data_IF_969567771160
#
_entry.id   IF_969567771160
#
_cell.length_a   1.000
_cell.length_b   1.000
_cell.length_c   1.000
_cell.angle_alpha   90.00
_cell.angle_beta   90.00
_cell.angle_gamma   90.00
#
_symmetry.space_group_name_H-M   'P 1'
#
loop_
_entity.id
_entity.type
_entity.pdbx_description
1 polymer ?
#
# COMPACT_ATOMS: atom_id res chain seq x y z
N UNK A 1 50.92 -2.30 -6.08
CA UNK A 1 50.89 -1.73 -7.05
C UNK A 1 48.85 -2.53 -7.27
N UNK A 2 48.07 -1.74 -7.30
CA UNK A 2 46.71 -2.46 -7.07
C UNK A 2 46.46 -2.44 -9.02
N UNK A 3 46.27 -3.67 -9.29
CA UNK A 3 45.87 -3.39 -10.64
C UNK A 3 44.95 -2.66 -11.08
N UNK A 4 45.01 -1.71 -11.81
CA UNK A 4 43.71 -1.09 -12.34
C UNK A 4 42.73 -1.53 -13.04
N UNK A 5 41.75 -1.62 -13.00
CA UNK A 5 40.48 -2.42 -13.28
C UNK A 5 39.54 -1.82 -14.31
N UNK A 6 40.16 -1.81 -15.79
CA UNK A 6 39.54 -1.15 -16.69
C UNK A 6 38.07 -1.77 -17.09
N UNK A 7 37.03 -0.97 -16.87
CA UNK A 7 35.89 -1.53 -16.97
C UNK A 7 34.73 -0.94 -18.42
N UNK A 8 34.11 -1.81 -18.84
CA UNK A 8 33.37 -0.90 -20.24
C UNK A 8 32.69 0.15 -19.38
N UNK A 9 32.60 1.80 -19.56
CA UNK A 9 31.23 2.52 -19.00
C UNK A 9 29.65 1.94 -19.42
N UNK A 10 29.79 1.39 -20.72
CA UNK A 10 28.33 0.98 -20.69
C UNK A 10 27.83 -0.07 -19.89
N UNK A 11 28.25 -0.91 -19.70
CA UNK A 11 28.31 -2.55 -19.48
C UNK A 11 28.28 -1.52 -17.75
N UNK A 12 28.89 -0.81 -17.46
CA UNK A 12 28.75 -1.00 -16.00
C UNK A 12 27.33 0.22 -15.79
N UNK A 13 27.42 1.34 -16.72
CA UNK A 13 25.92 1.82 -16.39
C UNK A 13 24.89 0.73 -16.42
N UNK A 14 24.40 -0.04 -17.52
CA UNK A 14 23.66 -0.49 -17.84
C UNK A 14 22.94 -1.79 -16.33
N UNK A 15 24.37 -2.40 -15.87
CA UNK A 15 24.45 -2.80 -14.45
C UNK A 15 23.73 -1.75 -13.35
N UNK A 16 24.61 -1.07 -13.09
CA UNK A 16 24.00 0.01 -12.35
C UNK A 16 22.77 0.59 -12.47
N UNK A 17 22.15 0.90 -13.55
CA UNK A 17 20.89 1.28 -14.37
C UNK A 17 19.60 0.13 -13.29
N UNK A 18 20.20 -0.99 -13.91
CA UNK A 18 19.31 -2.56 -13.68
C UNK A 18 19.04 -2.68 -12.12
N UNK A 19 20.18 -2.75 -11.63
CA UNK A 19 20.04 -2.61 -9.82
C UNK A 19 19.09 -1.39 -9.28
N UNK A 20 19.30 -0.39 -9.80
CA UNK A 20 18.37 0.77 -9.68
C UNK A 20 17.17 0.38 -9.80
N UNK A 21 16.94 0.14 -10.71
CA UNK A 21 15.57 -0.13 -11.31
C UNK A 21 14.75 -1.03 -10.56
N UNK A 22 15.89 -2.38 -10.44
CA UNK A 22 14.72 -3.46 -9.79
C UNK A 22 14.64 -2.87 -8.18
N UNK A 23 15.47 -2.26 -7.37
CA UNK A 23 15.43 -1.71 -5.99
C UNK A 23 14.46 -1.01 -5.91
N UNK A 24 14.36 -0.12 -7.26
CA UNK A 24 12.98 1.16 -7.21
C UNK A 24 11.61 0.05 -7.29
N UNK A 25 11.51 -0.60 -8.19
CA UNK A 25 10.55 -1.80 -8.47
C UNK A 25 9.90 -2.66 -7.16
N UNK A 26 11.49 -3.37 -6.87
CA UNK A 26 10.98 -4.34 -5.43
C UNK A 26 10.59 -3.55 -3.80
N UNK A 27 11.78 -2.72 -3.74
CA UNK A 27 11.88 -2.12 -2.79
C UNK A 27 10.89 -1.08 -2.13
N UNK A 28 10.09 -0.45 -3.66
CA UNK A 28 9.70 1.10 -2.86
C UNK A 28 8.10 0.97 -3.28
N UNK A 29 7.95 0.50 -5.22
CA UNK A 29 6.62 0.97 -5.84
C UNK A 29 5.68 0.30 -5.54
N UNK A 30 6.09 -1.16 -5.49
CA UNK A 30 5.32 -2.24 -5.75
C UNK A 30 4.39 -2.91 -4.20
N UNK A 31 3.33 -3.02 -4.18
CA UNK A 31 2.64 -3.95 -3.09
C UNK A 31 3.15 -4.96 -3.12
N UNK A 32 3.06 -5.67 -1.78
CA UNK A 32 2.87 -7.60 -2.17
C UNK A 32 1.81 -8.09 -1.94
N UNK A 33 1.78 -8.51 -2.61
CA UNK A 33 0.22 -9.25 -3.16
C UNK A 33 -0.05 -9.44 -1.59
N UNK A 34 0.05 -10.54 -0.72
CA UNK A 34 0.02 -11.15 0.53
C UNK A 34 -0.98 -10.35 1.34
N UNK A 35 0.24 -8.68 1.58
CA UNK A 35 -0.78 -8.02 2.92
C UNK A 35 -1.22 -6.48 2.16
N UNK A 36 -0.58 -6.12 0.87
CA UNK A 36 -1.36 -5.14 0.01
C UNK A 36 -0.43 -4.18 0.25
N UNK A 37 0.69 -4.18 1.06
CA UNK A 37 1.73 -3.00 1.02
C UNK A 37 3.03 -2.81 0.76
N UNK A 38 3.10 -1.71 0.55
CA UNK A 38 4.68 -1.36 -0.02
C UNK A 38 5.35 -1.69 1.46
N UNK A 39 6.97 -1.80 1.24
CA UNK A 39 7.64 -1.72 2.47
C UNK A 39 7.42 -0.51 3.30
N UNK A 40 7.68 0.69 3.06
CA UNK A 40 7.45 1.68 3.81
C UNK A 40 6.19 1.18 4.93
N UNK A 41 5.21 1.59 3.99
CA UNK A 41 3.69 1.14 4.91
C UNK A 41 4.01 0.20 5.82
N UNK A 42 4.49 -0.98 5.64
CA UNK A 42 4.69 -2.40 6.48
C UNK A 42 5.24 -1.78 7.48
N UNK A 43 6.64 -1.27 7.22
CA UNK A 43 7.50 -0.59 8.60
C UNK A 43 7.03 0.36 9.15
N UNK A 44 6.14 1.38 8.52
CA UNK A 44 5.42 2.01 9.61
C UNK A 44 4.26 1.62 10.35
N UNK A 45 3.45 0.56 10.01
CA UNK A 45 2.42 -0.26 10.66
C UNK A 45 3.22 -1.13 12.12
N UNK A 46 4.43 -1.89 11.54
CA UNK A 46 4.83 -2.81 12.48
C UNK A 46 5.22 -1.76 13.52
N UNK A 47 6.16 -0.85 13.07
CA UNK A 47 6.69 0.19 14.03
C UNK A 47 5.95 0.70 15.36
N UNK A 48 4.83 0.71 14.68
CA UNK A 48 3.20 1.22 15.50
C UNK A 48 2.69 0.15 16.90
N UNK A 49 2.76 -1.34 15.74
CA UNK A 49 2.47 -2.35 16.71
C UNK A 49 3.65 -2.70 17.92
N UNK A 50 5.12 -2.43 17.65
CA UNK A 50 6.09 -2.87 18.23
C UNK A 50 5.95 -1.90 19.28
N UNK A 51 5.69 -0.48 19.05
CA UNK A 51 5.15 0.61 20.21
C UNK A 51 3.92 0.30 21.11
N UNK A 52 3.18 -0.96 20.92
CA UNK A 52 2.24 -1.32 21.59
C UNK A 52 0.68 -0.36 21.18
N UNK A 53 0.87 0.46 19.86
CA UNK A 53 -0.10 1.44 19.32
C UNK A 53 -1.22 0.85 19.21
N UNK A 54 -2.09 0.58 19.84
CA UNK A 54 -3.70 -0.40 19.32
C UNK A 54 -4.38 0.65 19.32
N UNK A 55 -5.89 -0.01 18.33
CA UNK A 55 -6.79 1.25 18.69
C UNK A 55 -7.30 1.43 19.51
N UNK A 56 -7.19 1.04 20.88
CA UNK A 56 -7.78 1.31 22.05
C UNK A 56 -6.38 2.08 23.04
N UNK A 57 -5.44 2.51 22.45
CA UNK A 57 -4.59 2.70 23.00
C UNK A 57 -4.17 4.52 22.85
N UNK A 58 -3.69 5.59 23.37
CA UNK A 58 -3.74 6.94 23.82
C UNK A 58 -3.36 7.07 22.27
N UNK A 59 -3.53 8.55 21.45
CA UNK A 59 -2.96 8.90 20.22
C UNK A 59 -1.34 9.16 20.73
N UNK A 60 -0.48 8.90 19.59
CA UNK A 60 1.04 9.52 19.94
C UNK A 60 1.72 10.32 18.79
N UNK A 61 2.60 11.46 19.52
CA UNK A 61 3.09 12.15 18.28
C UNK A 61 3.84 11.87 16.73
N UNK A 62 3.19 11.99 15.48
CA UNK A 62 3.68 11.44 14.61
C UNK A 62 4.92 11.30 14.28
N UNK A 63 5.93 12.20 15.09
CA UNK A 63 7.64 12.50 15.26
C UNK A 63 8.44 11.76 16.14
N UNK A 64 7.48 10.61 17.28
CA UNK A 64 7.94 9.54 17.60
C UNK A 64 7.76 8.48 16.80
N UNK A 65 6.67 8.43 16.38
CA UNK A 65 6.97 7.27 15.05
C UNK A 65 7.50 7.10 14.52
N UNK A 66 7.08 8.90 13.33
CA UNK A 66 8.10 8.24 12.17
C UNK A 66 9.90 8.25 12.36
N UNK A 67 10.24 8.83 14.07
CA UNK A 67 11.69 8.60 14.46
C UNK A 67 12.01 7.36 14.90
N UNK A 68 10.80 6.03 15.15
CA UNK A 68 10.96 4.94 15.55
C UNK A 68 11.64 4.39 14.34
N UNK A 69 10.54 4.17 12.84
CA UNK A 69 10.74 3.73 11.74
C UNK A 69 12.18 4.29 11.06
N UNK A 70 12.58 5.70 10.84
CA UNK A 70 13.61 5.84 10.14
C UNK A 70 15.42 5.37 10.94
N UNK A 71 14.93 5.50 12.78
CA UNK A 71 16.31 4.87 13.45
C UNK A 71 16.21 3.54 13.36
N UNK A 72 15.01 2.73 13.13
CA UNK A 72 15.32 1.23 13.08
C UNK A 72 14.97 0.63 11.91
N UNK A 73 13.94 1.23 10.79
CA UNK A 73 13.66 0.04 9.62
C UNK A 73 13.86 1.12 8.77
N UNK A 74 13.93 1.86 8.30
CA UNK A 74 13.50 2.63 7.17
C UNK A 74 14.35 3.71 7.34
N UNK A 75 16.00 3.95 6.60
CA UNK A 75 17.03 5.15 6.70
C UNK A 75 16.43 5.69 5.39
N UNK A 76 15.79 7.04 5.58
CA UNK A 76 15.22 7.57 4.04
C UNK A 76 14.81 8.98 4.93
N UNK A 77 14.58 9.88 3.58
CA UNK A 77 13.50 11.03 4.30
C UNK A 77 12.56 10.84 4.81
N UNK A 78 12.53 11.65 6.33
CA UNK A 78 11.60 11.92 7.35
C UNK A 78 10.38 12.24 6.49
N UNK A 79 10.24 13.43 5.38
CA UNK A 79 9.57 13.70 5.39
C UNK A 79 8.68 12.99 4.15
N UNK A 80 8.97 11.96 3.42
CA UNK A 80 8.59 11.12 2.61
C UNK A 80 7.85 9.94 3.52
N UNK A 81 8.58 9.33 4.81
CA UNK A 81 7.98 8.83 5.56
C UNK A 81 6.82 9.21 6.08
N UNK A 82 6.91 10.05 6.85
CA UNK A 82 5.75 11.00 7.21
C UNK A 82 4.31 11.45 5.98
N UNK A 83 4.71 11.81 4.54
CA UNK A 83 4.12 11.75 3.80
C UNK A 83 2.75 10.40 3.66
N UNK A 84 3.74 9.09 4.06
CA UNK A 84 3.47 7.69 3.81
C UNK A 84 2.03 7.37 4.91
N UNK A 85 2.52 8.08 6.19
CA UNK A 85 1.73 7.62 7.26
C UNK A 85 0.21 8.49 6.94
N UNK A 86 0.62 9.81 6.17
CA UNK A 86 -0.34 10.59 6.05
C UNK A 86 -1.31 10.08 5.28
N UNK A 87 -1.05 9.50 4.38
CA UNK A 87 -1.93 9.04 3.56
C UNK A 87 -2.47 7.55 3.58
N UNK A 88 -2.08 7.37 4.41
CA UNK A 88 -2.78 6.01 5.35
C UNK A 88 -3.71 6.34 6.61
N UNK A 89 -3.46 7.63 6.66
CA UNK A 89 -4.56 8.29 7.98
C UNK A 89 -6.23 9.27 7.04
N UNK A 90 -6.08 9.22 5.82
CA UNK A 90 -6.79 10.35 4.74
C UNK A 90 -7.82 9.36 4.63
N UNK A 91 -8.94 9.61 4.78
CA UNK A 91 -10.27 8.86 4.02
C UNK A 91 -11.20 9.11 2.69
N UNK A 92 -9.56 10.16 2.51
CA UNK A 92 -10.14 10.42 0.96
C UNK A 92 -8.77 9.60 0.08
N UNK A 93 -7.99 9.05 0.73
CA UNK A 93 -7.12 8.04 0.17
C UNK A 93 -7.38 7.01 0.03
N UNK A 94 -7.17 6.51 1.89
CA UNK A 94 -7.93 5.04 1.21
C UNK A 94 -9.32 5.09 1.78
N UNK A 95 -9.94 3.91 1.39
CA UNK A 95 -11.19 3.06 1.48
C UNK A 95 -11.81 2.75 2.75
N UNK A 96 -10.38 2.39 3.48
CA UNK A 96 -10.17 1.92 5.38
C UNK A 96 -9.04 2.26 5.72
N UNK A 97 -8.98 3.34 5.90
CA UNK A 97 -7.46 4.27 6.66
C UNK A 97 -7.18 2.97 7.81
N UNK A 98 -5.48 2.76 7.30
CA UNK A 98 -5.02 1.74 8.34
C UNK A 98 -4.34 2.61 9.46
N UNK A 99 -4.57 4.36 9.98
CA UNK A 99 -4.16 4.86 10.72
C UNK A 99 -5.43 5.35 11.04
N UNK A 100 -5.42 5.93 12.86
CA UNK A 100 -6.10 6.94 12.99
C UNK A 100 -4.92 8.49 13.06
N UNK A 101 -5.93 9.21 12.67
CA UNK A 101 -4.83 10.69 12.94
C UNK A 101 -5.46 11.72 13.60
N UNK A 102 -4.94 12.19 14.62
CA UNK A 102 -5.55 13.17 15.16
C UNK A 102 -4.80 14.61 15.18
N UNK A 103 -5.41 15.73 14.52
CA UNK A 103 -5.00 16.82 14.23
C UNK A 103 -5.32 17.19 12.85
N UNK A 104 -4.13 18.25 11.73
CA UNK A 104 -4.59 18.34 10.37
C UNK A 104 -3.77 17.20 9.69
N UNK A 105 -4.40 16.22 9.15
CA UNK A 105 -3.60 15.56 7.96
C UNK A 105 -4.23 15.92 6.35
N UNK A 106 -4.47 17.01 6.48
CA UNK A 106 -4.26 17.44 5.58
C UNK A 106 -6.54 17.55 4.71
N UNK A 107 -6.48 17.76 3.47
CA UNK A 107 -7.84 17.73 2.60
C UNK A 107 -8.15 17.44 1.73
N UNK A 108 -8.69 16.73 1.19
CA UNK A 108 -9.45 16.96 -0.39
C UNK A 108 -9.21 18.08 -1.25
N UNK A 109 -9.22 19.13 -0.32
CA UNK A 109 -9.18 20.73 -1.50
C UNK A 109 -8.04 21.19 -1.65
N UNK A 110 -7.00 20.28 -0.94
CA UNK A 110 -5.46 19.94 -1.63
C UNK A 110 -4.46 21.15 -0.44
N UNK A 111 -5.42 21.04 0.94
CA UNK A 111 -4.71 21.94 1.84
C UNK A 111 -3.08 20.32 2.54
N UNK A 112 -2.16 21.09 2.78
CA UNK A 112 -1.36 20.23 3.16
C UNK A 112 -1.16 19.94 4.45
N UNK A 113 -1.10 18.46 4.77
CA UNK A 113 -0.90 18.05 6.43
C UNK A 113 0.03 19.34 7.40
N UNK A 114 -0.66 18.87 8.34
CA UNK A 114 0.70 19.77 9.42
C UNK A 114 1.70 18.82 9.99
N UNK A 115 3.05 19.92 9.84
CA UNK A 115 4.30 18.52 10.29
C UNK A 115 3.67 18.49 11.31
N UNK A 116 4.73 16.92 11.36
CA UNK A 116 4.43 15.50 12.07
C UNK A 116 4.68 16.16 13.79
N UNK A 117 5.37 17.08 14.07
CA UNK A 117 5.63 17.73 15.62
C UNK A 117 3.84 18.21 15.84
N UNK A 118 2.99 18.62 15.36
CA UNK A 118 1.75 18.95 15.64
C UNK A 118 0.50 18.09 15.75
N UNK A 119 0.98 16.53 14.59
CA UNK A 119 0.26 15.49 15.05
C UNK A 119 0.18 14.62 15.43
N UNK A 120 -0.92 13.63 15.63
CA UNK A 120 -0.81 12.15 16.61
C UNK A 120 -1.25 11.38 15.59
N UNK A 121 -0.78 9.71 15.80
CA UNK A 121 -1.28 8.62 15.52
C UNK A 121 -2.10 7.40 16.06
N UNK A 122 -1.96 6.44 16.00
CA UNK A 122 -2.64 5.38 16.15
C UNK A 122 -2.91 3.95 15.25
N UNK A 123 -3.02 3.01 15.45
CA UNK A 123 -3.69 2.01 14.66
C UNK A 123 -5.39 2.15 14.53
N UNK A 124 -5.49 2.03 13.93
CA UNK A 124 -7.14 1.26 13.57
C UNK A 124 -7.76 0.08 13.80
N UNK A 125 -8.75 0.12 14.12
CA UNK A 125 -9.59 -1.48 14.44
C UNK A 125 -9.16 -2.52 13.40
N UNK A 126 -9.22 -1.81 12.27
CA UNK A 126 -9.20 -2.91 10.87
C UNK A 126 -7.83 -2.99 10.71
N UNK A 127 -6.78 -2.75 11.00
CA UNK A 127 -5.43 -3.07 11.21
C UNK A 127 -4.92 -4.11 12.07
N UNK A 128 -5.33 -3.94 13.02
CA UNK A 128 -5.51 -5.48 13.83
C UNK A 128 -5.99 -6.55 13.05
N UNK A 129 -6.55 -6.39 12.00
CA UNK A 129 -6.27 -7.67 11.11
C UNK A 129 -5.19 -8.22 10.18
N UNK A 130 -4.29 -6.74 10.30
CA UNK A 130 -2.73 -7.12 9.31
C UNK A 130 -1.83 -7.32 10.49
N UNK A 131 -2.20 -7.31 11.36
CA UNK A 131 -0.77 -7.43 12.90
C UNK A 131 -1.18 -8.50 13.76
N UNK A 132 -2.26 -9.10 13.81
CA UNK A 132 -2.80 -10.11 14.60
C UNK A 132 -2.10 -11.26 15.15
N UNK A 133 -1.54 -11.72 14.25
CA UNK A 133 -0.72 -12.98 14.20
C UNK A 133 1.06 -12.72 13.73
N UNK A 134 1.16 -11.68 14.06
CA UNK A 134 2.62 -11.02 13.94
C UNK A 134 3.66 -11.86 14.64
N UNK A 135 3.09 -12.16 16.24
CA UNK A 135 3.89 -12.30 17.14
C UNK A 135 3.71 -14.21 17.24
N UNK A 136 3.45 -14.68 16.38
CA UNK A 136 2.96 -16.32 16.32
C UNK A 136 4.16 -16.83 15.31
N UNK A 137 5.11 -16.68 15.05
CA UNK A 137 5.99 -17.23 14.07
C UNK A 137 5.46 -17.46 12.95
N UNK A 138 4.11 -16.78 11.98
CA UNK A 138 3.38 -17.33 10.51
C UNK A 138 3.80 -16.53 9.17
N UNK A 139 5.06 -15.61 9.85
CA UNK A 139 5.16 -15.26 8.64
C UNK A 139 7.64 -15.12 8.66
N UNK A 140 7.70 -14.61 7.87
CA UNK A 140 9.62 -14.89 7.86
C UNK A 140 9.61 -13.27 8.18
N UNK A 141 10.74 -13.40 9.08
CA UNK A 141 11.63 -11.98 9.54
C UNK A 141 12.49 -11.61 8.71
N UNK A 142 13.55 -10.99 8.13
CA UNK A 142 14.43 -10.66 7.93
C UNK A 142 15.58 -9.54 8.61
N UNK A 143 17.14 -9.40 7.95
CA UNK A 143 17.22 -8.38 9.10
C UNK A 143 16.98 -6.91 8.61
N UNK A 144 16.90 -5.84 9.58
CA UNK A 144 17.04 -4.38 9.26
C UNK A 144 18.31 -3.96 8.12
N UNK A 145 17.88 -2.70 7.94
CA UNK A 145 19.08 -2.16 7.14
C UNK A 145 20.45 -2.26 8.27
N UNK A 146 20.73 -2.20 9.20
CA UNK A 146 22.27 -2.64 10.05
C UNK A 146 22.09 -3.56 10.83
N UNK A 147 21.48 -4.62 10.49
CA UNK A 147 21.59 -5.75 10.93
C UNK A 147 21.11 -6.24 12.76
N UNK A 148 20.54 -4.96 12.87
CA UNK A 148 20.85 -4.87 14.66
C UNK A 148 19.01 -5.54 15.15
N UNK A 149 17.97 -5.35 14.22
CA UNK A 149 16.92 -5.61 14.15
C UNK A 149 15.97 -6.45 13.09
N UNK A 150 15.29 -7.04 13.36
CA UNK A 150 14.37 -7.93 12.52
C UNK A 150 13.32 -7.53 12.04
N UNK A 151 12.45 -7.16 10.81
CA UNK A 151 11.33 -6.85 10.02
C UNK A 151 10.49 -7.96 9.44
N UNK A 152 9.27 -7.82 9.29
CA UNK A 152 8.88 -8.82 9.03
C UNK A 152 9.11 -8.36 6.98
N UNK A 153 9.02 -9.69 6.75
CA UNK A 153 9.20 -9.59 5.14
C UNK A 153 7.71 -9.14 4.46
N UNK A 154 6.85 -9.68 5.31
CA UNK A 154 5.16 -9.44 5.06
C UNK A 154 4.10 -9.76 6.10
N UNK A 155 3.53 -8.69 6.46
CA UNK A 155 2.50 -9.15 7.41
C UNK A 155 1.63 -9.80 7.35
N UNK A 156 1.19 -10.92 8.54
CA UNK A 156 0.18 -12.13 8.79
C UNK A 156 -1.39 -11.38 8.56
N UNK A 157 -1.47 -10.95 7.34
CA UNK A 157 -2.69 -10.11 6.90
C UNK A 157 -3.96 -11.42 6.97
N UNK A 158 -5.30 -10.86 7.58
CA UNK A 158 -6.71 -11.90 7.75
C UNK A 158 -6.99 -11.32 6.67
N UNK A 159 -7.17 -10.17 6.23
CA UNK A 159 -8.05 -9.65 4.86
C UNK A 159 -7.49 -9.22 4.04
N UNK A 160 -7.53 -9.55 2.84
CA UNK A 160 -7.02 -9.16 1.56
C UNK A 160 -6.94 -7.60 1.21
N UNK A 161 -6.21 -6.39 1.80
CA UNK A 161 -5.41 -5.37 1.93
C UNK A 161 -5.48 -4.59 0.55
N UNK A 162 -5.00 -5.53 -0.30
CA UNK A 162 -4.68 -5.19 -1.53
C UNK A 162 -6.10 -4.59 -2.51
N UNK A 163 -6.95 -5.52 -2.43
CA UNK A 163 -8.03 -5.75 -2.79
C UNK A 163 -8.97 -4.59 -2.63
N UNK A 164 -8.53 -4.60 -1.16
CA UNK A 164 -10.28 -3.78 -0.11
C UNK A 164 -9.68 -2.37 -0.46
N UNK A 165 -8.52 -1.78 -0.03
CA UNK A 165 -7.26 -0.56 -0.31
C UNK A 165 -6.97 -0.30 -1.45
N UNK A 166 -7.18 -0.88 -2.66
CA UNK A 166 -6.21 -0.59 -3.45
C UNK A 166 -4.47 0.03 -3.07
N UNK A 167 -3.87 -0.23 -4.66
CA UNK A 167 -2.38 0.39 -4.21
C UNK A 167 -1.72 1.03 -5.96
N UNK A 168 -1.29 2.19 -5.71
CA UNK A 168 -0.73 2.45 -6.82
C UNK A 168 0.67 3.11 -6.91
N UNK A 169 1.47 2.94 -7.69
CA UNK A 169 2.75 2.86 -8.02
C UNK A 169 3.55 3.09 -8.70
N UNK A 170 4.62 4.01 -9.06
CA UNK A 170 5.78 4.16 -10.40
C UNK A 170 6.39 3.84 -10.35
N UNK A 171 7.21 2.96 -10.91
CA UNK A 171 8.29 2.49 -10.75
C UNK A 171 9.42 2.78 -12.08
N UNK A 172 10.08 2.33 -12.23
CA UNK A 172 11.37 2.21 -13.03
C UNK A 172 10.91 1.35 -14.57
N UNK A 173 10.37 1.95 -15.67
CA UNK A 173 9.43 0.15 -16.73
C UNK A 173 8.65 -0.11 -16.32
N UNK A 174 7.87 0.54 -15.44
CA UNK A 174 6.20 -0.23 -15.27
C UNK A 174 5.37 0.64 -13.81
N UNK A 175 4.14 0.51 -13.96
CA UNK A 175 3.20 1.16 -12.72
C UNK A 175 2.67 0.14 -12.63
N UNK A 176 2.22 0.38 -11.37
CA UNK A 176 1.42 -0.37 -10.91
C UNK A 176 -0.59 0.41 -10.18
N UNK A 177 -1.82 0.47 -10.38
CA UNK A 177 -2.50 1.00 -10.42
C UNK A 177 -3.77 -0.37 -9.55
N UNK A 178 -4.20 -0.66 -8.91
CA UNK A 178 -5.20 -1.28 -8.16
C UNK A 178 -6.40 -0.57 -7.59
N UNK A 179 -7.29 -0.49 -8.14
CA UNK A 179 -8.25 0.22 -7.11
C UNK A 179 -9.08 -0.54 -6.06
N UNK A 180 -9.47 0.18 -5.05
CA UNK A 180 -10.47 -0.34 -4.22
C UNK A 180 -11.30 -0.95 -4.32
N UNK A 181 -12.12 -1.68 -3.23
CA UNK A 181 -13.20 -2.39 -3.52
C UNK A 181 -13.78 -2.22 -2.32
N UNK A 182 -15.10 -2.73 -2.45
CA UNK A 182 -16.00 -3.33 -1.17
C UNK A 182 -15.47 -4.01 0.02
N UNK A 183 -15.57 -3.68 0.91
CA UNK A 183 -14.92 -4.85 2.21
C UNK A 183 -16.21 -6.12 2.01
N UNK A 184 -17.42 -6.04 1.87
CA UNK A 184 -18.53 -7.00 1.99
C UNK A 184 -18.42 -7.93 0.84
N UNK A 185 -18.54 -7.26 -0.25
CA UNK A 185 -18.17 -7.72 -2.03
C UNK A 185 -17.00 -8.43 -2.27
N UNK A 186 -15.74 -8.08 -1.57
CA UNK A 186 -14.80 -9.08 -1.41
C UNK A 186 -14.60 -10.30 -0.43
N UNK A 187 -15.86 -10.09 0.37
CA UNK A 187 -15.55 -11.40 1.61
C UNK A 187 -16.74 -12.12 0.81
N UNK A 188 -17.68 -11.38 0.55
CA UNK A 188 -18.67 -12.54 -0.27
C UNK A 188 -18.15 -13.19 -1.63
N UNK A 189 -16.85 -13.09 -1.95
CA UNK A 189 -16.43 -13.32 -3.60
C UNK A 189 -15.53 -14.39 -2.54
N UNK A 190 -14.67 -14.31 -2.01
CA UNK A 190 -13.69 -14.84 -0.74
C UNK A 190 -14.18 -16.34 -0.31
N UNK A 191 -15.55 -16.29 -0.01
CA UNK A 191 -16.34 -17.08 0.66
C UNK A 191 -17.16 -18.04 -0.57
N UNK A 192 -17.37 -17.54 -1.57
CA UNK A 192 -17.71 -18.69 -2.78
C UNK A 192 -16.75 -18.85 -3.25
N UNK A 193 -15.26 -18.26 -3.25
CA UNK A 193 -14.09 -19.01 -4.05
C UNK A 193 -13.75 -19.94 -2.80
N UNK A 194 -13.30 -20.26 -1.80
CA UNK A 194 -13.50 -21.08 -0.84
C UNK A 194 -14.19 -22.15 -0.70
N UNK A 195 -15.48 -22.07 -0.97
CA UNK A 195 -16.65 -23.11 -1.51
C UNK A 195 -16.16 -23.77 -2.76
N UNK A 196 -15.94 -22.97 -3.93
CA UNK A 196 -15.72 -23.78 -5.46
C UNK A 196 -14.15 -23.13 -5.77
N UNK A 197 -13.34 -23.50 -5.92
CA UNK A 197 -12.10 -22.92 -5.79
C UNK A 197 -11.96 -22.73 -7.44
N UNK A 198 -12.52 -23.39 -7.85
CA UNK A 198 -12.53 -22.79 -9.74
C UNK A 198 -13.66 -22.24 -10.41
N UNK A 199 -13.43 -21.20 -9.98
CA UNK A 199 -14.42 -20.32 -10.24
C UNK A 199 -13.89 -19.10 -11.89
N UNK A 200 -14.60 -18.35 -12.38
CA UNK A 200 -14.04 -17.85 -13.56
C UNK A 200 -14.75 -16.33 -12.76
N UNK A 201 -13.50 -15.61 -13.07
CA UNK A 201 -14.00 -13.64 -13.29
C UNK A 201 -15.30 -13.31 -13.43
N UNK A 202 -16.19 -14.06 -14.46
CA UNK A 202 -17.35 -13.60 -14.41
C UNK A 202 -18.21 -14.38 -13.41
N UNK A 203 -17.89 -15.61 -12.43
CA UNK A 203 -18.58 -15.74 -11.40
C UNK A 203 -18.44 -15.09 -10.16
N UNK A 204 -16.84 -14.14 -10.09
CA UNK A 204 -16.56 -13.71 -8.72
C UNK A 204 -17.04 -12.55 -9.15
N UNK A 205 -16.98 -11.92 -10.28
CA UNK A 205 -18.06 -10.05 -10.60
C UNK A 205 -19.33 -10.42 -10.30
N UNK A 206 -20.46 -11.57 -9.93
CA UNK A 206 -21.77 -11.43 -9.36
C UNK A 206 -21.55 -11.18 -8.11
N UNK A 207 -20.32 -11.50 -7.50
CA UNK A 207 -20.36 -10.55 -5.93
C UNK A 207 -19.62 -9.06 -5.73
N UNK A 208 -18.75 -9.39 -6.46
CA UNK A 208 -18.09 -8.18 -6.47
C UNK A 208 -18.46 -6.92 -8.04
N UNK A 209 -19.28 -6.06 -7.93
CA UNK A 209 -19.43 -5.58 -9.21
C UNK A 209 -18.95 -4.31 -9.90
N UNK A 210 -17.59 -3.95 -8.86
CA UNK A 210 -16.49 -3.06 -9.60
C UNK A 210 -15.77 -2.20 -8.32
N UNK A 211 -15.11 -1.50 -8.96
CA UNK A 211 -14.58 -0.74 -7.94
C UNK A 211 -14.80 0.20 -6.89
N UNK A 212 -14.81 0.35 -5.67
CA UNK A 212 -15.30 1.42 -4.96
C UNK A 212 -14.24 2.11 -3.91
N UNK A 213 -13.74 3.38 -4.52
CA UNK A 213 -13.38 4.18 -4.22
C UNK A 213 -13.94 5.11 -3.09
N UNK A 214 -12.75 5.60 -2.01
CA UNK A 214 -12.67 6.41 -0.68
C UNK A 214 -13.55 7.46 -0.96
N UNK A 215 -13.45 8.36 -2.18
CA UNK A 215 -14.70 9.69 -2.41
C UNK A 215 -15.71 9.26 -2.82
N UNK A 216 -15.90 8.22 -3.31
CA UNK A 216 -17.26 7.30 -4.10
C UNK A 216 -17.64 7.87 -5.61
N UNK A 217 -18.19 7.92 -6.44
CA UNK A 217 -18.34 8.13 -7.61
C UNK A 217 -19.39 7.25 -8.70
N UNK A 218 -19.28 7.51 -9.62
CA UNK A 218 -20.36 6.42 -9.90
C UNK A 218 -19.71 5.95 -11.74
N UNK A 219 -19.58 5.00 -11.67
CA UNK A 219 -18.98 4.04 -12.36
C UNK A 219 -20.19 3.96 -13.86
N UNK A 220 -19.29 4.85 -14.74
CA UNK A 220 -19.92 4.71 -16.10
C UNK A 220 -19.83 3.35 -17.18
N UNK A 221 -19.04 2.76 -17.02
CA UNK A 221 -17.98 1.66 -17.88
C UNK A 221 -19.50 0.61 -17.54
N UNK A 222 -20.13 -0.04 -18.60
CA UNK A 222 -20.86 -1.50 -18.78
C UNK A 222 -20.28 -2.38 -18.03
N UNK A 223 -21.05 -2.64 -17.71
CA UNK A 223 -20.38 -4.63 -17.12
C UNK A 223 -19.70 -5.31 -17.98
N UNK A 224 -20.05 -5.12 -19.54
CA UNK A 224 -18.68 -5.90 -20.26
C UNK A 224 -17.57 -5.30 -20.63
N UNK A 225 -17.21 -3.90 -20.19
CA UNK A 225 -15.62 -3.06 -19.90
C UNK A 225 -15.43 -3.50 -18.47
N UNK A 226 -16.04 -3.46 -17.89
CA UNK A 226 -15.32 -3.86 -16.74
C UNK A 226 -15.29 -5.56 -16.54
N UNK A 227 -15.70 -6.42 -17.18
CA UNK A 227 -15.36 -7.77 -17.41
C UNK A 227 -14.01 -7.55 -17.88
N UNK A 228 -14.17 -7.25 -19.02
CA UNK A 228 -12.33 -6.77 -19.60
C UNK A 228 -11.62 -6.23 -19.21
N UNK A 229 -11.85 -5.43 -18.29
CA UNK A 229 -10.82 -4.72 -17.34
C UNK A 229 -10.22 -5.60 -15.98
N UNK A 230 -10.88 -6.17 -15.56
CA UNK A 230 -10.63 -7.24 -14.69
C UNK A 230 -9.89 -8.85 -15.27
N UNK A 231 -10.53 -9.09 -16.77
CA UNK A 231 -9.78 -10.05 -17.56
C UNK A 231 -8.85 -10.21 -17.91
N UNK A 232 -8.65 -8.36 -18.36
CA UNK A 232 -6.93 -8.44 -18.92
C UNK A 232 -5.93 -7.55 -17.99
N UNK A 233 -6.53 -7.14 -16.68
CA UNK A 233 -5.75 -6.32 -16.10
C UNK A 233 -5.24 -4.83 -16.41
N UNK A 234 -6.61 -4.55 -17.63
CA UNK A 234 -6.18 -3.33 -18.20
C UNK A 234 -7.14 -2.32 -18.46
N UNK A 235 -7.05 -0.81 -17.73
CA UNK A 235 -8.00 -0.68 -17.05
C UNK A 235 -7.19 1.41 -17.77
N UNK A 236 -8.07 1.69 -18.96
CA UNK A 236 -7.88 2.65 -19.68
C UNK A 236 -8.62 3.93 -18.91
N UNK A 237 -10.16 3.41 -18.38
CA UNK A 237 -11.24 4.43 -18.03
C UNK A 237 -11.97 3.83 -17.28
N UNK A 238 -12.41 3.99 -15.79
CA UNK A 238 -13.00 3.29 -14.95
C UNK A 238 -14.23 4.15 -14.46
N UNK A 239 -13.52 5.99 -14.18
CA UNK A 239 -14.75 6.68 -13.81
C UNK A 239 -14.57 7.65 -14.04
N UNK A 240 -14.89 9.01 -14.04
CA UNK A 240 -14.51 9.92 -14.02
C UNK A 240 -15.21 10.56 -12.43
N UNK A 241 -14.21 11.00 -11.63
CA UNK A 241 -15.31 11.70 -9.85
C UNK A 241 -16.12 12.85 -10.78
N UNK A 242 -17.23 12.98 -10.30
CA UNK A 242 -18.07 14.09 -10.74
C UNK A 242 -17.82 15.72 -10.01
N UNK A 243 -16.55 15.31 -8.95
CA UNK A 243 -15.84 16.45 -8.46
C UNK A 243 -14.42 17.10 -8.84
N UNK A 244 -14.58 18.54 -8.97
CA UNK A 244 -13.71 18.93 -9.97
C UNK A 244 -12.05 18.65 -9.61
N UNK A 245 -11.13 17.52 -8.73
CA UNK A 245 -10.29 17.86 -8.21
C UNK A 245 -9.81 16.78 -8.31
N UNK A 246 -10.33 15.70 -8.58
CA UNK A 246 -10.03 14.02 -8.41
C UNK A 246 -10.35 13.56 -9.55
N UNK A 247 -8.85 13.49 -10.40
CA UNK A 247 -8.75 13.01 -11.94
C UNK A 247 -7.70 11.48 -11.07
N UNK A 248 -8.38 10.43 -11.09
CA UNK A 248 -7.95 9.12 -10.73
C UNK A 248 -7.90 8.24 -12.01
N UNK A 249 -6.53 8.49 -12.71
CA UNK A 249 -6.00 8.08 -13.20
C UNK A 249 -5.65 6.04 -12.97
N UNK A 250 -6.20 5.54 -12.87
CA UNK A 250 -6.01 4.09 -12.78
C UNK A 250 -5.83 3.22 -14.18
N UNK A 251 -4.50 2.97 -14.13
CA UNK A 251 -3.74 2.57 -15.27
C UNK A 251 -3.54 0.91 -14.77
N UNK A 252 -3.90 -0.09 -14.81
CA UNK A 252 -3.18 -1.48 -15.17
C UNK A 252 -2.15 -1.99 -15.73
N UNK A 253 -0.50 -1.84 -16.04
CA UNK A 253 -0.25 -2.49 -16.66
C UNK A 253 0.61 -3.57 -15.70
N UNK A 254 0.29 -4.51 -16.02
CA UNK A 254 1.24 -5.71 -15.55
C UNK A 254 1.76 -6.16 -17.04
N UNK A 255 2.69 -6.21 -17.23
CA UNK A 255 3.39 -7.14 -18.44
C UNK A 255 4.27 -7.84 -18.10
#
# INVERSE_FOLDING_TARGET
>A
MRAEKTSDLQEELEKRFLTYALSTIVSRSLPDVRDGLKPIHRRILFAMESMGMSAASKHVKSAKIIGEVLGKYHPHGDSSTYESMVRMAQDFSMRYPLVDGKGNFGSMDGDSPAAYRYTEGRLTPITAFLLSDIKKDTVSFRPNYDNTLKEPVVLPSRMPNLLINGSSGIAVGMACSFPSHNLHEVFSALISLIEQPKQTITSLMKHIKGPDFPTEGIILNSKAELRKAYETLSLIHISEPTRRYAISYAVFCLK
#
